data_IF_124928913418
#
_entry.id   IF_124928913418
#
_cell.length_a   1.000
_cell.length_b   1.000
_cell.length_c   1.000
_cell.angle_alpha   90.00
_cell.angle_beta   90.00
_cell.angle_gamma   90.00
#
_symmetry.space_group_name_H-M   'P 1'
#
loop_
_entity.id
_entity.type
_entity.pdbx_description
1 polymer ?
#
# COMPACT_ATOMS: atom_id res chain seq x y z
N UNK A 1 14.56 -10.63 -11.42
CA UNK A 1 16.09 -10.50 -11.75
C UNK A 1 16.66 -9.55 -11.24
N UNK A 2 17.26 -9.07 -10.46
CA UNK A 2 18.08 -8.02 -10.60
C UNK A 2 18.75 -7.83 -11.45
N UNK A 3 18.22 -6.57 -12.11
CA UNK A 3 19.01 -6.06 -13.13
C UNK A 3 20.15 -5.68 -12.90
N UNK A 4 21.43 -6.06 -13.63
CA UNK A 4 22.49 -5.56 -14.15
C UNK A 4 22.45 -3.38 -13.68
N UNK A 5 21.93 -3.27 -13.92
CA UNK A 5 21.75 -1.70 -14.12
C UNK A 5 20.89 -1.30 -12.31
N UNK A 6 20.68 -2.24 -11.62
CA UNK A 6 19.85 -2.07 -9.83
C UNK A 6 20.99 -3.07 -9.32
N UNK A 7 22.08 -3.18 -8.80
CA UNK A 7 22.87 -4.34 -8.00
C UNK A 7 22.45 -4.07 -6.68
N UNK A 8 21.58 -2.59 -6.19
CA UNK A 8 21.34 -2.89 -4.72
C UNK A 8 20.26 -4.14 -3.99
N UNK A 9 19.44 -4.51 -5.00
CA UNK A 9 18.94 -5.94 -4.84
C UNK A 9 19.49 -6.83 -3.81
N UNK A 10 20.78 -7.21 -4.16
CA UNK A 10 21.49 -8.08 -3.49
C UNK A 10 22.17 -7.70 -2.00
N UNK A 11 21.73 -6.82 -1.50
CA UNK A 11 21.86 -6.02 -0.18
C UNK A 11 20.85 -6.42 0.68
N UNK A 12 19.40 -6.62 -0.07
CA UNK A 12 17.95 -6.96 0.37
C UNK A 12 18.04 -8.21 0.78
N UNK A 13 17.48 -8.38 1.86
CA UNK A 13 17.13 -9.81 2.31
C UNK A 13 15.58 -10.37 2.65
N UNK A 14 15.22 -8.73 2.98
CA UNK A 14 12.94 -8.98 3.13
C UNK A 14 12.82 -7.54 2.82
N UNK A 15 11.81 -7.91 2.09
CA UNK A 15 10.91 -6.44 1.59
C UNK A 15 10.15 -7.11 2.18
N UNK A 16 8.88 -6.12 3.18
CA UNK A 16 8.16 -6.26 4.33
C UNK A 16 6.89 -5.03 3.88
N UNK A 17 5.97 -5.78 3.38
CA UNK A 17 4.79 -4.66 3.60
C UNK A 17 4.01 -4.67 4.30
N UNK A 18 3.18 -3.55 4.65
CA UNK A 18 2.46 -3.33 6.04
C UNK A 18 1.60 -2.68 5.47
N UNK A 19 -0.02 -2.97 5.59
CA UNK A 19 -1.03 -2.37 5.21
C UNK A 19 -0.80 -1.66 3.68
N UNK A 20 0.48 -1.90 3.15
CA UNK A 20 0.54 -1.38 1.61
C UNK A 20 -0.81 -1.49 0.67
N UNK A 21 -1.32 -0.63 0.34
CA UNK A 21 -1.96 -0.48 -1.23
C UNK A 21 -1.80 -0.63 -2.33
N UNK A 22 -1.18 -2.05 -2.65
CA UNK A 22 -0.74 -2.50 -3.82
C UNK A 22 -1.42 -2.32 -5.14
N UNK A 23 -2.55 -2.82 -5.02
CA UNK A 23 -3.98 -2.25 -5.86
C UNK A 23 -4.71 -0.53 -5.93
N UNK A 24 -4.18 0.31 -4.86
CA UNK A 24 -4.43 1.42 -4.44
C UNK A 24 -5.97 1.53 -3.18
N UNK A 25 -6.61 2.74 -3.37
CA UNK A 25 -7.34 2.67 -2.26
C UNK A 25 -8.68 3.68 -2.84
N UNK A 26 -10.00 3.79 -2.68
CA UNK A 26 -10.99 4.48 -3.06
C UNK A 26 -10.47 5.32 -1.96
N UNK A 27 -10.00 5.35 -0.84
CA UNK A 27 -10.02 6.50 0.32
C UNK A 27 -8.98 7.62 -0.40
N UNK A 28 -7.95 7.06 -1.26
CA UNK A 28 -6.87 8.59 -1.68
C UNK A 28 -7.65 8.82 -2.84
N UNK A 29 -8.41 8.82 -3.40
CA UNK A 29 -9.22 9.21 -4.65
C UNK A 29 -10.30 10.36 -3.41
N UNK A 30 -10.86 9.64 -2.49
CA UNK A 30 -11.72 10.68 -1.64
C UNK A 30 -10.68 11.97 -1.28
N UNK A 31 -9.51 11.64 -0.68
CA UNK A 31 -8.76 12.52 -0.22
C UNK A 31 -8.19 13.78 -0.82
N UNK A 32 -8.18 13.11 -2.41
CA UNK A 32 -7.72 13.90 -3.48
C UNK A 32 -8.94 14.94 -3.87
N UNK A 33 -9.67 14.43 -3.77
CA UNK A 33 -10.96 15.39 -3.93
C UNK A 33 -11.99 16.18 -2.79
N UNK A 34 -11.77 15.83 -1.83
CA UNK A 34 -12.50 16.55 -0.72
C UNK A 34 -11.64 16.77 0.63
N UNK A 35 -10.18 16.46 0.09
CA UNK A 35 -9.08 16.74 1.25
C UNK A 35 -9.45 16.09 2.53
N UNK A 36 -8.43 15.92 3.40
CA UNK A 36 -8.19 15.52 4.90
C UNK A 36 -9.07 16.32 5.95
N UNK A 37 -10.11 15.64 6.49
CA UNK A 37 -10.95 16.37 7.63
C UNK A 37 -10.06 17.00 8.65
N UNK A 38 -10.31 18.12 9.30
CA UNK A 38 -9.90 18.66 10.36
C UNK A 38 -9.76 17.11 11.71
N UNK A 39 -9.39 16.98 12.24
CA UNK A 39 -8.94 16.11 13.64
C UNK A 39 -8.10 16.93 14.82
N UNK A 40 -8.71 16.75 16.50
CA UNK A 40 -8.26 17.19 17.53
C UNK A 40 -6.58 17.39 17.33
N UNK A 41 -6.08 16.21 16.66
CA UNK A 41 -4.41 16.47 16.61
C UNK A 41 -3.79 16.95 14.81
N UNK A 42 -4.99 16.60 13.85
CA UNK A 42 -4.28 17.36 12.44
C UNK A 42 -5.27 18.44 11.67
N UNK A 43 -5.08 19.67 10.94
CA UNK A 43 -5.39 20.31 10.63
C UNK A 43 -6.28 20.01 9.33
N UNK A 44 -7.18 20.34 9.19
CA UNK A 44 -7.76 20.45 7.69
C UNK A 44 -6.65 20.67 6.36
N UNK A 45 -6.34 19.94 5.73
CA UNK A 45 -5.73 19.59 4.50
C UNK A 45 -6.49 19.73 3.37
N UNK A 46 -6.46 20.64 2.52
CA UNK A 46 -7.14 21.04 1.43
C UNK A 46 -7.02 19.71 0.00
N UNK A 47 -7.80 19.40 -0.96
CA UNK A 47 -7.49 18.71 -2.01
C UNK A 47 -5.90 19.07 -2.46
N UNK A 48 -5.96 20.20 -2.43
CA UNK A 48 -4.93 20.90 -3.34
C UNK A 48 -3.61 21.07 -2.75
N UNK A 49 -3.90 20.64 -1.53
CA UNK A 49 -2.45 20.27 -0.68
C UNK A 49 -2.11 19.30 -1.09
N UNK A 50 -2.84 18.07 -0.68
CA UNK A 50 -2.57 16.86 -1.11
C UNK A 50 -2.41 16.31 -2.18
N UNK A 51 -3.19 16.62 -3.74
CA UNK A 51 -2.46 16.75 -4.96
C UNK A 51 -1.15 17.02 -5.20
N UNK A 52 -0.77 18.06 -3.85
CA UNK A 52 0.96 17.84 -4.59
C UNK A 52 1.68 17.20 -4.55
N UNK A 53 1.43 16.06 -3.82
CA UNK A 53 2.09 14.81 -3.08
C UNK A 53 1.70 13.70 -4.57
N UNK A 54 2.85 13.26 -5.70
CA UNK A 54 2.80 12.30 -6.39
C UNK A 54 2.37 11.27 -5.71
N UNK A 55 2.95 10.98 -4.48
CA UNK A 55 2.51 9.15 -3.83
C UNK A 55 1.12 9.60 -3.64
N UNK A 56 -0.04 10.26 -4.13
CA UNK A 56 -1.55 10.09 -3.13
C UNK A 56 -2.02 9.69 -4.77
N UNK A 57 -1.34 10.47 -6.07
CA UNK A 57 -2.12 9.20 -6.90
C UNK A 57 -1.28 7.68 -7.88
N UNK A 58 0.04 8.13 -6.99
CA UNK A 58 0.35 6.49 -7.25
C UNK A 58 -0.74 5.41 -6.75
N UNK A 59 -0.82 5.80 -5.46
CA UNK A 59 -2.18 4.57 -4.98
C UNK A 59 -3.45 4.91 -5.40
N UNK A 60 -3.61 5.45 -6.29
CA UNK A 60 -5.14 5.32 -6.77
C UNK A 60 -5.57 4.04 -7.46
N UNK A 61 -6.76 3.96 -7.32
CA UNK A 61 -7.21 2.15 -7.43
C UNK A 61 -7.28 1.87 -9.08
N UNK A 62 -6.85 0.69 -9.46
CA UNK A 62 -6.84 0.34 -10.51
C UNK A 62 -8.11 0.30 -11.06
N UNK A 63 -8.01 1.06 -12.41
CA UNK A 63 -9.11 0.95 -13.24
C UNK A 63 -9.76 -0.63 -13.29
N UNK A 64 -9.14 -1.38 -13.69
CA UNK A 64 -9.42 -2.67 -13.95
C UNK A 64 -10.20 -3.52 -13.19
N UNK A 65 -10.12 -3.51 -11.68
CA UNK A 65 -11.01 -3.53 -10.49
C UNK A 65 -11.91 -2.90 -10.24
N UNK A 66 -12.56 -2.25 -11.28
CA UNK A 66 -13.90 -1.38 -11.25
C UNK A 66 -14.62 -0.95 -9.81
N UNK A 67 -13.46 -0.27 -9.48
CA UNK A 67 -13.72 -0.19 -7.69
C UNK A 67 -14.00 1.47 -7.46
N UNK A 68 -14.30 2.36 -9.15
CA UNK A 68 -14.71 3.69 -9.64
C UNK A 68 -15.46 3.80 -10.39
N UNK A 69 -16.82 4.59 -9.91
CA UNK A 69 -17.73 4.84 -10.54
C UNK A 69 -18.35 6.39 -10.82
N UNK A 70 -18.52 7.19 -11.91
CA UNK A 70 -18.85 8.79 -11.57
C UNK A 70 -20.38 8.51 -11.89
N UNK A 71 -20.76 9.58 -11.24
CA UNK A 71 -22.78 10.47 -12.15
C UNK A 71 -22.28 11.33 -13.10
N UNK A 72 -22.74 10.85 -14.30
CA UNK A 72 -22.66 11.39 -15.83
C UNK A 72 -23.86 11.63 -16.50
N UNK A 73 -24.02 12.92 -16.56
CA UNK A 73 -25.54 13.02 -17.33
C UNK A 73 -26.65 11.91 -16.77
N UNK A 74 -27.07 12.08 -15.22
CA UNK A 74 -27.90 11.16 -14.56
C UNK A 74 -27.77 9.43 -15.06
N UNK A 75 -26.29 9.28 -15.63
CA UNK A 75 -26.04 7.89 -15.26
C UNK A 75 -25.21 7.36 -14.58
N UNK A 76 -25.18 6.16 -14.58
CA UNK A 76 -23.52 5.86 -13.45
C UNK A 76 -22.65 5.29 -14.36
N UNK A 77 -21.58 5.67 -14.28
CA UNK A 77 -20.43 5.07 -15.70
C UNK A 77 -19.09 4.81 -14.78
N UNK A 78 -18.84 2.89 -15.08
CA UNK A 78 -17.53 2.94 -14.55
C UNK A 78 -16.35 3.24 -14.88
N UNK A 79 -15.63 4.11 -14.28
CA UNK A 79 -14.37 4.34 -14.69
C UNK A 79 -13.25 3.62 -15.22
N UNK A 80 -12.75 3.44 -16.14
CA UNK A 80 -11.86 2.24 -16.74
C UNK A 80 -10.65 2.63 -16.69
N UNK A 81 -9.95 4.50 -16.59
CA UNK A 81 -9.07 5.02 -16.32
C UNK A 81 -9.54 5.76 -15.09
N UNK A 82 -8.75 5.74 -13.80
CA UNK A 82 -8.63 6.58 -13.03
C UNK A 82 -7.76 7.89 -13.10
N UNK A 83 -6.29 7.55 -13.58
CA UNK A 83 -5.32 8.04 -14.11
C UNK A 83 -5.86 9.32 -15.15
N UNK A 84 -6.64 9.24 -16.54
CA UNK A 84 -7.05 9.88 -17.07
C UNK A 84 -7.29 11.20 -16.64
N UNK A 85 -6.63 12.20 -17.31
CA UNK A 85 -6.71 13.61 -16.93
C UNK A 85 -7.67 14.52 -17.30
N UNK A 86 -8.43 14.25 -18.19
CA UNK A 86 -9.80 14.34 -19.04
C UNK A 86 -10.58 14.17 -18.03
N UNK A 87 -10.45 13.20 -17.36
CA UNK A 87 -11.43 12.90 -16.20
C UNK A 87 -11.50 13.89 -15.17
N UNK A 88 -10.30 14.11 -14.32
CA UNK A 88 -9.99 14.91 -13.64
C UNK A 88 -10.89 16.30 -14.06
N UNK A 89 -10.05 17.07 -15.02
CA UNK A 89 -10.66 17.94 -15.50
C UNK A 89 -11.82 18.38 -16.07
N UNK A 90 -12.31 17.32 -16.37
CA UNK A 90 -14.12 17.50 -16.66
C UNK A 90 -14.72 17.55 -15.18
N UNK A 91 -14.37 16.52 -14.37
CA UNK A 91 -14.65 16.69 -13.13
C UNK A 91 -14.76 17.55 -11.76
N UNK A 92 -13.65 18.53 -12.50
CA UNK A 92 -12.83 19.72 -11.73
C UNK A 92 -12.65 18.69 -10.05
N UNK A 93 -12.09 17.93 -10.36
CA UNK A 93 -11.08 16.95 -8.94
C UNK A 93 -9.73 17.49 -8.43
N UNK A 94 -9.75 17.73 -7.59
CA UNK A 94 -8.29 17.95 -6.64
C UNK A 94 -7.52 19.56 -7.05
N UNK A 95 -6.50 19.52 -7.81
CA UNK A 95 -6.17 20.62 -8.59
C UNK A 95 -6.83 21.13 -9.56
N UNK A 96 -7.51 20.11 -10.25
CA UNK A 96 -8.30 20.32 -11.47
C UNK A 96 -9.78 21.60 -11.23
N UNK A 97 -9.91 21.49 -9.33
CA UNK A 97 -11.23 22.52 -9.08
C UNK A 97 -11.10 23.83 -9.58
N UNK A 98 -11.98 24.34 -10.50
CA UNK A 98 -12.25 25.72 -10.52
C UNK A 98 -12.54 26.80 -9.71
N UNK A 99 -12.53 26.03 -8.75
CA UNK A 99 -13.19 27.10 -7.35
C UNK A 99 -12.06 26.96 -6.30
N UNK A 100 -10.36 26.06 -6.87
CA UNK A 100 -9.56 26.51 -5.79
C UNK A 100 -8.48 27.73 -5.87
N UNK A 101 -9.33 29.28 -5.91
CA UNK A 101 -8.50 30.11 -6.46
C UNK A 101 -7.85 30.31 -5.63
N UNK A 102 -8.30 30.64 -4.25
CA UNK A 102 -7.62 30.81 -2.61
C UNK A 102 -6.82 29.86 -2.44
N UNK A 103 -6.88 28.74 -3.02
CA UNK A 103 -5.59 28.17 -2.10
C UNK A 103 -5.00 27.74 -3.14
N UNK A 104 -4.77 28.11 -4.46
CA UNK A 104 -3.63 28.26 -5.40
C UNK A 104 -3.02 29.07 -4.77
N UNK A 105 -3.23 30.40 -4.57
CA UNK A 105 -2.90 31.58 -4.21
C UNK A 105 -1.75 31.16 -3.23
N UNK A 106 -2.11 30.91 -2.04
CA UNK A 106 -0.99 30.15 -1.13
C UNK A 106 -0.25 28.81 -1.33
N UNK A 107 -0.79 28.61 -2.24
CA UNK A 107 0.06 26.99 -2.60
C UNK A 107 1.63 28.30 -3.62
N UNK A 108 1.13 29.03 -4.68
CA UNK A 108 1.88 29.22 -5.29
C UNK A 108 2.00 31.13 -5.29
N UNK A 109 2.61 31.57 -4.13
CA UNK A 109 2.76 33.34 -3.57
C UNK A 109 3.31 33.85 -4.68
N UNK A 110 4.31 32.96 -5.29
CA UNK A 110 5.22 33.71 -6.31
C UNK A 110 4.91 33.61 -7.57
N UNK A 111 3.72 33.33 -8.10
CA UNK A 111 3.44 33.28 -9.48
C UNK A 111 2.26 34.58 -9.68
N UNK A 112 2.17 35.65 -10.42
CA UNK A 112 1.88 36.81 -10.22
C UNK A 112 0.17 36.78 -10.67
N UNK A 113 -0.38 35.73 -11.55
CA UNK A 113 -1.33 35.59 -12.51
C UNK A 113 -2.12 33.83 -11.79
N UNK A 114 -3.48 34.36 -11.59
CA UNK A 114 -4.67 33.42 -11.24
C UNK A 114 -4.45 32.52 -12.29
N UNK A 115 -4.41 32.88 -14.33
CA UNK A 115 -4.05 32.24 -14.85
C UNK A 115 -2.99 31.05 -14.97
N UNK A 116 -1.56 31.57 -14.78
CA UNK A 116 -0.57 30.80 -14.18
C UNK A 116 -0.30 29.76 -13.24
N UNK A 117 -1.08 30.57 -12.28
CA UNK A 117 -1.48 29.66 -10.76
C UNK A 117 -2.47 27.88 -11.85
N UNK A 118 -3.23 28.12 -12.11
CA UNK A 118 -3.76 27.22 -12.40
C UNK A 118 -3.00 26.71 -13.43
N UNK A 119 -2.57 27.04 -14.56
CA UNK A 119 -1.36 26.50 -15.90
C UNK A 119 -0.62 25.43 -15.16
N UNK A 120 0.35 25.77 -13.87
CA UNK A 120 1.64 25.35 -13.14
C UNK A 120 0.58 24.22 -12.18
N UNK A 121 -0.63 24.08 -11.92
CA UNK A 121 -1.40 23.40 -10.88
C UNK A 121 -1.88 21.99 -12.30
N UNK A 122 -2.23 22.42 -13.26
CA UNK A 122 -2.49 21.67 -14.10
C UNK A 122 -1.19 21.18 -14.67
N UNK A 123 -0.55 21.46 -15.07
CA UNK A 123 0.80 21.05 -15.08
C UNK A 123 1.70 19.73 -14.38
N UNK A 124 1.10 19.94 -12.78
CA UNK A 124 1.57 19.48 -11.86
C UNK A 124 0.70 17.95 -12.06
N UNK A 125 -0.60 18.35 -12.15
CA UNK A 125 -1.38 16.96 -11.78
C UNK A 125 -1.08 16.33 -13.14
N UNK A 126 -1.11 16.68 -14.16
CA UNK A 126 -0.68 15.72 -15.53
C UNK A 126 0.67 15.01 -14.88
N UNK A 127 1.87 15.62 -14.76
CA UNK A 127 2.51 14.53 -14.26
C UNK A 127 2.44 14.02 -13.15
N UNK A 128 1.94 14.08 -11.95
CA UNK A 128 1.35 13.16 -10.97
C UNK A 128 0.61 11.95 -11.60
N UNK A 129 -0.14 12.21 -12.63
CA UNK A 129 -1.28 11.06 -13.29
C UNK A 129 -0.10 10.22 -13.94
N UNK A 130 0.87 10.86 -15.06
CA UNK A 130 1.67 10.05 -15.51
C UNK A 130 2.23 9.51 -14.81
N UNK A 131 3.43 9.80 -13.92
CA UNK A 131 4.44 9.40 -12.66
C UNK A 131 3.34 8.58 -12.03
N UNK A 132 2.18 8.35 -11.67
CA UNK A 132 1.40 7.43 -10.98
C UNK A 132 1.10 5.93 -12.22
N UNK A 133 0.88 6.45 -13.02
CA UNK A 133 0.62 5.55 -14.21
C UNK A 133 1.90 4.20 -14.53
N UNK A 134 3.36 5.22 -14.66
CA UNK A 134 4.22 4.32 -14.45
C UNK A 134 4.77 3.80 -13.63
N UNK A 135 4.31 3.88 -12.17
CA UNK A 135 4.24 3.00 -10.68
C UNK A 135 3.28 2.09 -10.91
N UNK A 136 2.28 2.41 -11.26
CA UNK A 136 1.42 1.02 -11.84
C UNK A 136 1.62 -0.04 -12.40
N UNK A 137 2.47 0.52 -13.60
CA UNK A 137 2.66 -0.23 -14.53
C UNK A 137 3.81 -0.87 -14.43
N UNK A 138 4.69 -0.60 -13.57
CA UNK A 138 5.85 -1.28 -13.08
C UNK A 138 5.53 -2.36 -11.79
N UNK A 139 4.82 -1.80 -11.27
CA UNK A 139 4.20 -2.56 -10.36
C UNK A 139 3.19 -3.82 -11.19
N UNK A 140 2.82 -3.55 -11.58
CA UNK A 140 1.46 -5.06 -12.44
C UNK A 140 2.77 -5.51 -13.59
N UNK A 141 3.57 -5.56 -13.85
CA UNK A 141 4.79 -6.62 -14.30
C UNK A 141 5.44 -7.44 -13.59
N UNK A 142 5.20 -8.70 -14.16
CA UNK A 142 5.58 -9.95 -13.18
C UNK A 142 6.84 -9.82 -13.96
N UNK A 143 7.73 -10.15 -12.63
CA UNK A 143 9.37 -9.87 -12.85
C UNK A 143 9.68 -10.93 -11.79
N UNK A 144 11.10 -12.10 -12.47
CA UNK A 144 11.28 -13.12 -11.63
C UNK A 144 12.27 -11.99 -10.17
N UNK A 145 11.55 -12.22 -8.95
CA UNK A 145 12.22 -11.87 -7.81
C UNK A 145 13.52 -12.44 -7.49
N UNK A 146 14.12 -11.57 -7.21
CA UNK A 146 16.13 -12.41 -6.31
C UNK A 146 15.62 -13.69 -5.38
N UNK A 147 16.12 -14.53 -5.56
CA UNK A 147 16.20 -15.45 -4.59
C UNK A 147 16.38 -15.53 -3.18
N UNK A 148 17.24 -14.30 -2.84
CA UNK A 148 17.65 -13.84 -1.84
C UNK A 148 17.01 -12.61 -1.30
N UNK A 149 15.87 -12.10 -2.16
CA UNK A 149 14.66 -11.33 -1.58
C UNK A 149 13.61 -12.17 -1.34
N UNK A 150 13.02 -11.94 0.08
CA UNK A 150 11.59 -12.44 1.13
C UNK A 150 11.01 -11.32 0.75
N UNK A 151 9.67 -11.78 0.26
CA UNK A 151 8.53 -10.68 0.03
C UNK A 151 7.38 -11.16 1.51
N UNK A 152 7.26 -10.31 2.13
CA UNK A 152 6.50 -10.87 2.82
C UNK A 152 5.29 -9.51 3.55
N UNK A 153 4.29 -10.01 3.24
CA UNK A 153 2.73 -9.15 3.92
C UNK A 153 2.16 -9.22 5.16
N UNK A 154 2.24 -8.05 5.98
CA UNK A 154 1.15 -7.70 6.59
C UNK A 154 -0.45 -7.43 6.22
N UNK A 155 -0.97 -7.87 6.87
CA UNK A 155 -2.40 -6.59 6.38
C UNK A 155 -3.23 -7.08 7.14
N UNK A 156 -4.56 -6.02 7.86
CA UNK A 156 -5.38 -5.27 8.49
C UNK A 156 -6.88 -6.74 7.77
N UNK A 157 -7.65 -6.95 8.35
CA UNK A 157 -8.73 -7.54 8.42
C UNK A 157 -10.14 -7.51 9.41
N UNK A 158 -9.77 -6.35 10.18
CA UNK A 158 -10.88 -6.28 11.05
C UNK A 158 -11.71 -5.67 10.47
N UNK A 159 -11.55 -4.73 9.47
CA UNK A 159 -12.56 -3.36 8.92
C UNK A 159 -13.83 -3.69 8.32
N UNK A 160 -15.14 -3.36 7.84
CA UNK A 160 -15.65 -3.28 6.50
C UNK A 160 -15.05 -1.88 6.07
N UNK A 161 -14.48 -2.22 4.21
CA UNK A 161 -13.61 -1.52 4.16
C UNK A 161 -14.13 -1.21 2.43
N UNK A 162 -14.02 0.25 2.17
CA UNK A 162 -14.70 0.97 1.07
C UNK A 162 -14.04 0.28 0.03
N UNK A 163 -14.98 -0.39 -0.55
CA UNK A 163 -14.67 -1.32 -1.83
C UNK A 163 -14.72 -1.01 -3.36
N UNK A 164 -16.28 0.27 -3.46
CA UNK A 164 -16.79 0.73 -4.19
C UNK A 164 -17.38 1.83 -4.36
N UNK A 165 -16.72 2.78 -4.67
CA UNK A 165 -16.93 4.47 -4.80
C UNK A 165 -17.59 5.12 -5.83
N UNK A 166 -18.70 6.07 -6.24
CA UNK A 166 -19.80 6.13 -6.60
C UNK A 166 -19.04 8.15 -6.29
N UNK A 167 -18.35 8.81 -7.01
CA UNK A 167 -18.01 10.20 -7.29
C UNK A 167 -18.64 10.70 -8.23
N UNK A 168 -19.22 11.92 -7.51
CA UNK A 168 -19.77 12.96 -8.33
C UNK A 168 -18.59 13.92 -8.63
N UNK A 169 -19.09 14.46 -9.86
CA UNK A 169 -18.36 16.16 -9.75
C UNK A 169 -17.95 17.40 -8.71
N UNK A 170 -16.94 18.41 -8.75
CA UNK A 170 -16.42 18.60 -7.26
C UNK A 170 -17.54 18.99 -6.53
N UNK A 171 -18.42 19.28 -6.40
CA UNK A 171 -19.59 19.51 -5.33
C UNK A 171 -20.10 18.54 -4.66
N UNK A 172 -20.17 17.74 -5.17
CA UNK A 172 -21.40 16.57 -4.67
C UNK A 172 -19.22 15.57 -3.54
N UNK A 173 -19.90 14.79 -2.75
CA UNK A 173 -19.28 13.90 -1.95
C UNK A 173 -19.18 12.16 -2.54
N UNK A 174 -18.26 11.73 -1.71
CA UNK A 174 -17.77 10.55 -2.34
C UNK A 174 -18.60 9.80 -1.72
N UNK A 175 -19.35 8.69 -2.48
CA UNK A 175 -20.27 7.94 -1.93
C UNK A 175 -19.46 6.61 -2.13
N UNK A 176 -19.37 5.98 -1.04
CA UNK A 176 -19.29 4.55 -0.64
C UNK A 176 -20.69 3.65 -0.62
N UNK A 177 -20.63 3.13 -2.21
CA UNK A 177 -21.82 1.96 -2.67
C UNK A 177 -21.39 0.30 -2.12
N UNK A 178 -20.51 -0.11 -1.71
CA UNK A 178 -19.84 -1.22 -1.81
C UNK A 178 -19.00 -1.28 -0.16
N UNK A 179 -18.45 -2.63 0.53
CA UNK A 179 -17.33 -2.60 1.47
C UNK A 179 -16.81 -4.08 1.12
N UNK A 180 -15.64 -4.14 1.39
CA UNK A 180 -15.57 -5.57 1.69
C UNK A 180 -14.20 -5.60 2.50
N UNK A 181 -13.97 -6.86 2.94
CA UNK A 181 -12.82 -7.10 3.87
C UNK A 181 -11.97 -6.31 3.69
N UNK A 182 -11.06 -6.07 5.12
CA UNK A 182 -9.88 -4.85 4.82
C UNK A 182 -9.60 -4.30 6.17
N UNK A 183 -8.62 -3.46 6.61
CA UNK A 183 -8.13 -2.90 7.71
C UNK A 183 -9.16 -1.44 8.01
N UNK A 184 -10.27 -0.89 7.11
CA UNK A 184 -10.47 0.28 6.93
C UNK A 184 -9.89 1.35 6.16
N UNK A 185 -8.96 0.96 5.36
CA UNK A 185 -8.35 1.89 4.45
C UNK A 185 -7.91 1.04 3.46
N UNK A 186 -7.37 -0.06 2.96
CA UNK A 186 -6.88 -0.97 2.48
C UNK A 186 -7.52 -2.50 2.01
N UNK A 187 -7.96 -2.35 1.15
CA UNK A 187 -8.90 -3.49 0.96
C UNK A 187 -7.81 -4.76 1.24
N UNK A 188 -8.30 -6.13 1.37
CA UNK A 188 -7.40 -7.60 1.32
C UNK A 188 -6.91 -7.41 0.23
N UNK A 189 -7.89 -7.24 -1.19
CA UNK A 189 -7.51 -7.83 -2.17
C UNK A 189 -6.36 -6.32 -2.83
N UNK A 190 -6.98 -5.44 -2.81
CA UNK A 190 -5.55 -3.92 -2.83
C UNK A 190 -4.11 -4.75 -1.97
N UNK A 191 -3.91 -5.26 -0.47
CA UNK A 191 -2.96 -5.45 -0.29
C UNK A 191 -2.37 -6.39 -0.63
N UNK A 192 -2.81 -7.65 -1.43
CA UNK A 192 -2.56 -8.73 -1.98
C UNK A 192 -2.31 -8.38 -3.48
N UNK A 193 -3.06 -7.15 -4.16
CA UNK A 193 -2.27 -7.01 -5.50
C UNK A 193 -3.26 -8.31 -6.11
N UNK A 194 -4.35 -8.48 -5.66
CA UNK A 194 -5.47 -9.47 -6.53
C UNK A 194 -6.13 -9.33 -7.14
N UNK A 195 -5.79 -10.02 -8.56
CA UNK A 195 -6.24 -9.68 -10.40
C UNK A 195 -7.75 -10.09 -10.11
N UNK A 196 -8.22 -10.78 -9.38
CA UNK A 196 -9.70 -11.32 -9.05
C UNK A 196 -10.63 -9.87 -8.77
N UNK A 197 -10.57 -9.19 -7.96
CA UNK A 197 -11.05 -8.03 -7.84
C UNK A 197 -11.70 -7.50 -8.91
N UNK A 198 -13.24 -7.29 -9.24
CA UNK A 198 -14.14 -6.75 -10.62
C UNK A 198 -14.58 -7.82 -11.06
N UNK A 199 -14.03 -9.02 -10.79
CA UNK A 199 -14.09 -10.57 -11.44
C UNK A 199 -14.93 -11.01 -10.65
N UNK A 200 -15.67 -12.09 -11.53
CA UNK A 200 -16.37 -13.57 -10.67
C UNK A 200 -15.28 -14.09 -10.37
N UNK A 201 -15.88 -14.89 -9.26
CA UNK A 201 -15.40 -15.22 -7.66
C UNK A 201 -14.35 -16.40 -8.76
N UNK A 202 -13.24 -16.88 -8.27
CA UNK A 202 -12.16 -18.05 -8.65
C UNK A 202 -11.07 -18.22 -7.47
N UNK A 203 -11.13 -19.89 -7.60
CA UNK A 203 -10.03 -20.11 -6.35
C UNK A 203 -8.63 -19.62 -6.52
N UNK A 204 -7.86 -19.65 -5.45
CA UNK A 204 -6.50 -18.92 -5.91
C UNK A 204 -6.19 -17.32 -6.15
N UNK A 205 -5.37 -17.16 -5.18
CA UNK A 205 -5.08 -15.46 -5.62
C UNK A 205 -4.09 -15.70 -6.64
N UNK A 206 -4.69 -14.78 -7.43
CA UNK A 206 -3.90 -14.19 -8.78
C UNK A 206 -3.17 -12.59 -8.38
N UNK A 207 -2.06 -12.40 -8.68
CA UNK A 207 -1.16 -11.27 -8.44
C UNK A 207 0.32 -11.95 -8.75
N UNK A 208 0.90 -10.69 -9.40
CA UNK A 208 1.93 -10.25 -9.95
C UNK A 208 3.17 -10.54 -9.02
N UNK A 209 3.08 -10.48 -7.40
CA UNK A 209 3.44 -10.38 -6.49
C UNK A 209 4.01 -12.18 -5.74
N UNK A 210 4.92 -12.25 -6.43
CA UNK A 210 5.33 -13.71 -5.22
C UNK A 210 5.52 -13.50 -3.62
N UNK A 211 4.57 -13.74 -3.21
CA UNK A 211 4.26 -13.46 -2.01
C UNK A 211 5.04 -15.07 -0.78
N UNK A 212 6.26 -14.85 -0.15
CA UNK A 212 6.69 -16.10 0.49
C UNK A 212 5.66 -15.58 1.67
N UNK A 213 5.18 -14.69 2.36
CA UNK A 213 4.62 -14.96 3.69
C UNK A 213 3.57 -14.13 3.08
N UNK A 214 2.30 -14.33 3.56
CA UNK A 214 0.91 -13.30 3.65
C UNK A 214 0.45 -13.45 5.56
N UNK A 215 0.51 -12.90 6.35
CA UNK A 215 -0.56 -12.72 7.52
C UNK A 215 -1.19 -11.49 7.23
N UNK A 216 -2.60 -12.10 7.30
CA UNK A 216 -3.82 -10.94 8.09
C UNK A 216 -4.02 -11.01 9.74
N UNK A 217 -3.95 -9.47 10.26
CA UNK A 217 -3.94 -9.44 11.64
C UNK A 217 -5.78 -9.10 12.01
N UNK A 218 -5.97 -9.02 12.95
CA UNK A 218 -7.47 -9.12 12.83
C UNK A 218 -7.62 -7.66 14.06
N UNK A 219 -7.21 -6.49 12.90
CA UNK A 219 -6.71 -5.28 13.68
C UNK A 219 -7.26 -4.09 12.41
N UNK A 220 -7.18 -2.67 12.78
CA UNK A 220 -7.16 -1.74 11.28
C UNK A 220 -6.13 -1.17 11.21
N UNK A 221 -6.18 -0.07 10.41
CA UNK A 221 -4.89 0.04 9.49
C UNK A 221 -3.64 0.79 10.93
N UNK A 222 -4.42 1.72 11.61
CA UNK A 222 -3.32 2.30 12.34
C UNK A 222 -3.08 1.61 13.64
N UNK A 223 -3.40 0.42 13.57
CA UNK A 223 -3.47 -0.61 14.65
C UNK A 223 -2.26 -1.68 14.50
N UNK A 224 -2.29 -1.82 13.19
CA UNK A 224 -1.21 -2.73 12.53
C UNK A 224 0.07 -2.91 12.40
N UNK A 225 0.69 -1.55 13.34
CA UNK A 225 2.35 -1.86 13.92
C UNK A 225 2.17 -2.01 15.27
N UNK A 226 1.04 -1.64 16.23
CA UNK A 226 0.90 -1.76 17.30
C UNK A 226 0.57 -3.23 17.81
N UNK A 227 -0.21 -4.26 17.02
CA UNK A 227 -0.77 -5.64 17.34
C UNK A 227 0.62 -6.47 17.98
N UNK A 228 0.76 -7.14 18.87
CA UNK A 228 1.83 -7.94 19.42
C UNK A 228 1.81 -8.84 18.76
N UNK A 229 0.81 -9.73 17.67
CA UNK A 229 1.62 -10.23 17.01
C UNK A 229 2.11 -9.92 15.55
N UNK A 230 2.25 -8.88 15.06
CA UNK A 230 3.14 -7.64 14.36
C UNK A 230 4.07 -8.00 14.41
N UNK A 231 4.58 -7.71 15.80
CA UNK A 231 5.86 -7.62 16.67
C UNK A 231 6.34 -8.52 16.80
N UNK A 232 6.05 -9.73 17.15
CA UNK A 232 6.29 -11.24 17.36
C UNK A 232 6.77 -11.74 15.88
N UNK A 233 5.95 -11.93 14.71
CA UNK A 233 6.75 -12.17 13.79
C UNK A 233 6.99 -11.67 12.90
N UNK A 234 7.51 -10.33 13.26
CA UNK A 234 8.64 -9.25 12.47
C UNK A 234 10.26 -9.68 13.04
N UNK A 235 9.84 -9.97 14.66
CA UNK A 235 11.14 -10.09 15.27
C UNK A 235 11.76 -11.70 15.29
N UNK A 236 10.97 -12.57 15.04
CA UNK A 236 11.33 -13.81 14.36
C UNK A 236 12.09 -13.67 13.42
N UNK A 237 11.10 -13.26 12.25
CA UNK A 237 11.58 -13.23 11.01
C UNK A 237 12.97 -12.62 10.48
N UNK A 238 12.73 -11.46 11.80
CA UNK A 238 14.52 -10.52 11.40
C UNK A 238 15.83 -11.17 11.96
N UNK A 239 15.04 -11.63 13.27
CA UNK A 239 16.10 -11.97 14.27
C UNK A 239 16.34 -13.86 14.28
N UNK A 240 15.73 -14.69 14.44
CA UNK A 240 15.57 -16.01 14.81
C UNK A 240 15.23 -16.79 13.70
N UNK A 241 14.44 -16.36 12.61
CA UNK A 241 14.58 -17.18 11.69
C UNK A 241 16.10 -17.79 10.99
N UNK A 242 16.17 -19.36 10.67
CA UNK A 242 17.53 -19.47 10.33
C UNK A 242 17.64 -18.92 8.54
N UNK A 243 18.68 -18.13 8.77
CA UNK A 243 19.10 -17.63 7.04
C UNK A 243 19.61 -18.74 6.30
N UNK A 244 18.79 -19.65 5.67
CA UNK A 244 19.58 -20.43 5.14
C UNK A 244 19.97 -21.77 5.38
N UNK A 245 20.64 -22.59 5.18
CA UNK A 245 21.36 -23.92 5.66
C UNK A 245 22.67 -23.63 6.21
N UNK A 246 22.93 -22.78 7.25
CA UNK A 246 24.07 -22.65 8.13
C UNK A 246 24.86 -24.17 7.88
N UNK A 247 25.80 -24.76 7.07
CA UNK A 247 26.51 -25.61 7.32
C UNK A 247 27.41 -25.53 7.87
N UNK A 248 27.06 -25.75 9.58
CA UNK A 248 27.81 -25.80 10.51
C UNK A 248 29.21 -26.84 10.05
N UNK A 249 29.84 -26.74 9.38
CA UNK A 249 31.24 -27.25 9.20
C UNK A 249 31.37 -27.52 10.50
N UNK A 250 31.21 -29.08 11.09
CA UNK A 250 31.46 -29.84 12.28
C UNK A 250 32.54 -29.20 12.38
N UNK A 251 34.03 -29.23 11.79
CA UNK A 251 35.06 -29.10 11.81
C UNK A 251 35.89 -27.52 12.08
N UNK A 252 34.97 -26.53 12.19
CA UNK A 252 34.85 -25.17 12.13
C UNK A 252 35.01 -24.91 14.02
N UNK A 253 34.54 -25.79 14.56
CA UNK A 253 34.62 -25.55 16.01
C UNK A 253 36.07 -26.38 16.56
N UNK A 254 36.96 -27.54 15.94
CA UNK A 254 37.97 -28.07 16.31
C UNK A 254 39.17 -26.74 16.60
N UNK A 255 39.10 -25.88 17.15
CA UNK A 255 40.29 -25.39 17.90
C UNK A 255 40.75 -25.69 18.32
N UNK A 256 41.71 -25.70 18.89
CA UNK A 256 42.60 -26.29 20.55
C UNK A 256 41.95 -25.74 21.88
N UNK A 257 41.26 -26.03 22.45
CA UNK A 257 40.93 -25.35 23.86
C UNK A 257 39.43 -24.76 23.70
N UNK A 258 38.12 -25.67 24.09
CA UNK A 258 37.73 -25.32 25.19
C UNK A 258 36.75 -26.62 25.30
N UNK A 259 37.00 -27.95 25.71
CA UNK A 259 36.02 -28.94 26.12
C UNK A 259 35.32 -28.49 27.70
N UNK A 260 34.42 -27.26 27.55
CA UNK A 260 33.46 -27.42 28.89
C UNK A 260 32.52 -28.16 27.88
N UNK A 261 32.65 -29.54 28.52
CA UNK A 261 31.18 -30.50 28.75
C UNK A 261 30.05 -29.88 29.03
N UNK A 262 29.55 -29.90 28.19
CA UNK A 262 27.93 -29.71 29.17
C UNK A 262 27.58 -31.21 29.35
N UNK A 263 27.59 -31.18 30.59
CA UNK A 263 27.40 -32.48 31.46
C UNK A 263 25.62 -32.54 31.34
N UNK A 264 24.92 -33.33 30.50
CA UNK A 264 23.87 -33.61 30.93
C UNK A 264 23.23 -34.35 31.47
N UNK A 265 22.48 -32.91 33.12
CA UNK A 265 21.95 -33.65 33.91
C UNK A 265 20.69 -34.22 33.33
N UNK A 266 20.27 -35.45 33.71
CA UNK A 266 19.24 -36.08 33.05
C UNK A 266 18.67 -35.95 34.87
N UNK A 267 17.26 -35.89 34.71
CA UNK A 267 16.25 -35.76 35.66
C UNK A 267 16.17 -36.96 36.14
N UNK A 268 17.08 -36.67 37.75
CA UNK A 268 16.82 -38.02 38.72
C UNK A 268 15.27 -38.51 38.62
N UNK A 269 14.92 -39.69 38.67
CA UNK A 269 13.40 -40.19 38.92
C UNK A 269 13.22 -40.43 40.48
N UNK A 270 11.76 -40.17 40.82
CA UNK A 270 11.43 -39.78 42.15
C UNK A 270 11.92 -41.24 42.89
N UNK A 271 12.30 -41.81 44.00
CA UNK A 271 12.69 -42.70 44.88
C UNK A 271 11.03 -43.28 44.90
N UNK A 272 10.75 -44.28 44.72
CA UNK A 272 9.42 -45.25 45.37
C UNK A 272 9.21 -45.79 46.37
N UNK A 273 10.06 -45.18 47.68
CA UNK A 273 9.75 -45.10 49.20
C UNK A 273 9.10 -44.50 50.02
N UNK A 274 8.23 -43.69 50.26
CA UNK A 274 8.46 -42.31 51.16
C UNK A 274 6.96 -42.31 51.12
#
# INVERSE_FOLDING_TARGET
AASPAFPGARHVEHLVMIGTPNAGSVESLRKLKIGLPKTPLTPWYPPQILGTFPSMYQILPRGRHGHVWVKEQGKTVRVENVLDFELWDRMGWGLADPSADSELVKLLPGVDTMAKRRSVAMDHLIKCLIEAQIVQQALDMPAPRPKSVKTVLFAGDAKATPSKALVGPRDEDVEYVEHGPGDGTVLRTSALLDERAGQGWTPRVQTPIDWDQVTFLHTDHMGLTKSPTFTDNLLYMLLERPRGACVVDPRAHSGPGNTRAFKDAAPEAPDPTG
#
